data_IF_660699091523
#
_entry.id   IF_660699091523
#
_cell.length_a   1.000
_cell.length_b   1.000
_cell.length_c   1.000
_cell.angle_alpha   90.00
_cell.angle_beta   90.00
_cell.angle_gamma   90.00
#
_symmetry.space_group_name_H-M   'P 1'
#
loop_
_entity.id
_entity.type
_entity.pdbx_description
1 polymer ?
#
# COMPACT_ATOMS: atom_id res chain seq x y z
N UNK A 1 -2.86 -1.17 -22.43
CA UNK A 1 -1.44 -1.77 -21.85
C UNK A 1 -1.33 -2.43 -20.63
N UNK A 2 -1.60 -4.28 -20.61
CA UNK A 2 -1.27 -4.63 -19.90
C UNK A 2 -0.27 -4.08 -18.59
N UNK A 3 -1.00 -3.47 -17.72
CA UNK A 3 -0.15 -3.19 -16.11
C UNK A 3 0.95 -4.06 -15.72
N UNK A 4 2.33 -4.23 -16.27
CA UNK A 4 3.01 -4.92 -15.75
C UNK A 4 3.29 -4.70 -14.24
N UNK A 5 2.85 -5.78 -13.43
CA UNK A 5 3.09 -6.08 -12.30
C UNK A 5 4.57 -6.68 -11.55
N UNK A 6 5.50 -6.10 -11.04
CA UNK A 6 6.47 -6.84 -10.54
C UNK A 6 6.61 -7.02 -8.85
N UNK A 7 6.99 -8.27 -8.44
CA UNK A 7 7.31 -8.10 -7.20
C UNK A 7 7.80 -7.48 -5.88
N UNK A 8 7.61 -7.09 -5.06
CA UNK A 8 8.36 -6.22 -4.55
C UNK A 8 8.75 -6.94 -2.60
N UNK A 9 9.55 -7.01 -2.35
CA UNK A 9 9.87 -7.47 -0.69
C UNK A 9 10.52 -6.25 -0.37
N UNK A 10 9.74 -6.36 0.97
CA UNK A 10 9.88 -5.04 2.15
C UNK A 10 10.02 -5.52 3.58
N UNK A 11 11.16 -4.91 3.76
CA UNK A 11 10.80 -5.36 5.34
C UNK A 11 10.51 -4.22 6.36
N UNK A 12 9.51 -4.42 7.25
CA UNK A 12 8.73 -3.71 7.49
C UNK A 12 8.73 -4.15 9.59
N UNK A 13 8.77 -3.59 10.23
CA UNK A 13 8.49 -3.59 11.64
C UNK A 13 7.32 -4.68 11.71
N UNK A 14 7.27 -5.45 12.73
CA UNK A 14 5.91 -6.50 13.14
C UNK A 14 4.73 -5.75 13.24
N UNK A 15 4.83 -4.74 13.91
CA UNK A 15 3.37 -4.04 14.19
C UNK A 15 2.94 -3.08 13.08
N UNK A 16 3.79 -2.43 12.23
CA UNK A 16 3.44 -1.98 10.95
C UNK A 16 3.00 -2.98 10.17
N UNK A 17 2.79 -4.39 9.88
CA UNK A 17 2.54 -5.44 9.15
C UNK A 17 1.10 -5.75 9.69
N UNK A 18 0.82 -5.37 11.11
CA UNK A 18 -0.06 -5.52 11.19
C UNK A 18 -1.19 -4.48 11.40
N UNK A 19 -0.79 -3.11 11.12
CA UNK A 19 -1.78 -2.35 11.07
C UNK A 19 -1.61 -2.04 9.41
N UNK A 20 -0.87 -2.46 8.66
CA UNK A 20 -1.54 -3.05 7.25
C UNK A 20 -2.22 -3.84 7.07
N UNK A 21 -2.40 -5.21 7.68
CA UNK A 21 -3.66 -5.37 7.58
C UNK A 21 -5.10 -5.87 8.12
N UNK A 22 -4.37 -4.88 9.12
CA UNK A 22 -5.99 -4.12 9.75
C UNK A 22 -6.91 -2.98 9.30
N UNK A 23 -5.96 -2.47 8.61
CA UNK A 23 -6.55 -1.05 7.77
C UNK A 23 -6.82 -1.68 6.13
N UNK A 24 -6.29 -2.07 6.02
CA UNK A 24 -6.82 -3.33 4.29
C UNK A 24 -7.66 -3.69 4.48
N UNK A 25 -8.00 -4.65 5.78
CA UNK A 25 -9.38 -5.11 5.97
C UNK A 25 -10.79 -3.99 6.69
N UNK A 26 -10.25 -3.12 7.25
CA UNK A 26 -11.04 -1.61 7.34
C UNK A 26 -11.94 -1.46 6.51
N UNK A 27 -10.98 -1.08 5.24
CA UNK A 27 -11.31 -0.60 3.79
C UNK A 27 -12.20 -1.39 3.03
N UNK A 28 -11.90 -2.41 2.89
CA UNK A 28 -12.36 -3.94 1.76
C UNK A 28 -11.25 -3.99 1.31
N UNK A 29 -10.02 -3.65 0.87
CA UNK A 29 -8.72 -3.65 0.06
C UNK A 29 -7.90 -4.97 0.58
N UNK A 30 -7.33 -5.08 -0.36
CA UNK A 30 -5.88 -5.97 -0.39
C UNK A 30 -4.73 -5.17 0.54
N UNK A 31 -3.60 -5.84 0.98
CA UNK A 31 -2.57 -5.16 1.74
C UNK A 31 -1.68 -4.66 -0.09
N UNK A 32 -1.37 -5.35 -0.96
CA UNK A 32 -1.23 -4.46 -2.53
C UNK A 32 -1.54 -3.31 -2.75
N UNK A 33 -3.04 -3.58 -2.41
CA UNK A 33 -3.83 -2.29 -3.25
C UNK A 33 -3.86 -1.24 -2.48
N UNK A 34 -4.05 -1.56 -1.21
CA UNK A 34 -3.49 -0.19 -0.62
C UNK A 34 -2.52 0.24 -0.30
N UNK A 35 -1.41 -0.41 -0.32
CA UNK A 35 -0.40 0.42 -0.77
C UNK A 35 0.30 0.91 -1.98
N UNK A 36 -0.54 0.64 -3.14
CA UNK A 36 -0.44 0.74 -3.80
C UNK A 36 -1.42 2.37 -4.38
N UNK A 37 -3.04 2.43 -3.58
CA UNK A 37 -3.49 3.56 -3.05
C UNK A 37 -2.49 4.78 -2.57
N UNK A 38 -1.69 4.53 -1.69
CA UNK A 38 -0.75 5.36 -0.92
C UNK A 38 0.08 5.47 -1.59
N UNK A 39 0.93 5.41 -2.52
CA UNK A 39 1.59 5.54 -3.47
C UNK A 39 0.90 6.53 -4.89
N UNK A 40 -0.20 6.16 -5.25
CA UNK A 40 -1.17 6.79 -6.20
C UNK A 40 -1.58 8.12 -5.47
N UNK A 41 -1.90 8.35 -4.16
CA UNK A 41 -2.43 9.59 -3.59
C UNK A 41 -0.87 10.52 -3.27
N UNK A 42 0.05 9.93 -2.87
CA UNK A 42 1.53 10.91 -2.88
C UNK A 42 1.83 11.37 -3.97
N UNK A 43 1.50 10.46 -4.84
CA UNK A 43 2.11 11.20 -6.45
C UNK A 43 1.02 12.08 -6.99
N UNK A 44 -0.02 12.25 -6.71
CA UNK A 44 -0.94 12.82 -7.29
C UNK A 44 -0.73 14.57 -6.01
N UNK A 45 -0.77 14.65 -4.78
CA UNK A 45 -0.92 15.51 -3.66
C UNK A 45 0.69 16.09 -3.71
N UNK A 46 1.82 15.27 -4.42
CA UNK A 46 3.15 15.91 -4.38
C UNK A 46 3.41 16.49 -3.15
N UNK A 47 2.69 15.25 -2.38
CA UNK A 47 3.37 15.63 -0.58
C UNK A 47 3.07 14.38 0.03
N UNK A 48 4.09 13.88 0.87
CA UNK A 48 3.84 12.48 2.18
C UNK A 48 3.20 13.28 3.09
N UNK A 49 2.96 14.21 3.28
CA UNK A 49 2.33 15.44 4.41
C UNK A 49 0.86 16.13 4.27
#
# INVERSE_FOLDING_TARGET
MANEKKKVTLSLPVETIKKLDEISKKYGMTKSGLVNHLINQVNEKGTIY
#
